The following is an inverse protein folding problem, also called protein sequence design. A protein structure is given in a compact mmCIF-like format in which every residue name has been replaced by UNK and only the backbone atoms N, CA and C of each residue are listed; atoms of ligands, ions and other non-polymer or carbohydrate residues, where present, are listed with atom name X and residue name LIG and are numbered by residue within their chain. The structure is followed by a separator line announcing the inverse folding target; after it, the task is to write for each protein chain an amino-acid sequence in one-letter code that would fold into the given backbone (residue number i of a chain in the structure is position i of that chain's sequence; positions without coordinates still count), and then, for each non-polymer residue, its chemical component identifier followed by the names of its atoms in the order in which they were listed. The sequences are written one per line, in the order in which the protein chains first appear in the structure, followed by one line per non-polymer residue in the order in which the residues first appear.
data_IF_047932609311
#
_entry.id   IF_047932609311
#
_cell.length_a   1.000
_cell.length_b   1.000
_cell.length_c   1.000
_cell.angle_alpha   90.00
_cell.angle_beta   90.00
_cell.angle_gamma   90.00
#
_symmetry.space_group_name_H-M   'P 1'
#
loop_
_entity.id
_entity.type
_entity.pdbx_description
1 polymer ?
#
# COMPACT_ATOMS: atom_id res chain seq x y z
N UNK A 1 15.89 -26.09 -13.50
CA UNK A 1 15.93 -24.45 -13.23
C UNK A 1 14.70 -23.92 -12.33
N UNK A 2 15.09 -23.62 -11.17
CA UNK A 2 13.60 -22.87 -10.15
C UNK A 2 14.14 -21.45 -10.78
N UNK A 3 13.19 -20.70 -11.43
CA UNK A 3 13.09 -19.45 -11.28
C UNK A 3 12.96 -18.34 -10.69
N UNK A 4 14.18 -17.82 -9.37
CA UNK A 4 14.24 -17.15 -8.43
C UNK A 4 13.01 -15.54 -8.84
N UNK A 5 11.98 -15.57 -8.66
CA UNK A 5 10.82 -14.62 -8.68
C UNK A 5 11.83 -13.52 -8.05
N UNK A 6 12.08 -12.41 -8.82
CA UNK A 6 12.67 -11.04 -8.03
C UNK A 6 11.68 -10.26 -6.89
N UNK A 7 11.75 -9.90 -5.75
CA UNK A 7 11.19 -9.41 -5.01
C UNK A 7 10.63 -8.35 -5.47
N UNK A 8 9.43 -7.91 -5.47
CA UNK A 8 8.87 -6.65 -5.77
C UNK A 8 9.62 -5.46 -5.17
N UNK A 9 10.13 -4.34 -5.87
CA UNK A 9 10.26 -3.15 -5.50
C UNK A 9 9.28 -2.31 -4.80
N UNK A 10 8.64 -3.10 -4.58
CA UNK A 10 7.27 -2.39 -3.60
C UNK A 10 7.19 -3.47 -2.06
N UNK A 11 7.77 -4.69 -2.07
CA UNK A 11 8.25 -5.26 -0.76
C UNK A 11 8.92 -4.82 0.62
N UNK A 12 8.13 -4.59 1.19
CA UNK A 12 8.50 -4.42 2.67
C UNK A 12 9.32 -5.49 3.42
N UNK A 13 9.09 -6.50 3.13
CA UNK A 13 9.47 -7.79 3.22
C UNK A 13 11.46 -7.72 3.91
N UNK A 14 12.38 -6.86 3.25
CA UNK A 14 13.44 -6.12 3.98
C UNK A 14 13.59 -6.04 5.27
N UNK A 15 12.22 -4.83 5.85
CA UNK A 15 11.89 -4.30 6.65
C UNK A 15 11.39 -5.12 8.30
N UNK A 16 10.36 -6.62 7.87
CA UNK A 16 9.94 -7.60 7.88
C UNK A 16 10.94 -8.72 8.91
N UNK A 17 11.98 -8.00 9.93
CA UNK A 17 12.71 -9.24 10.40
C UNK A 17 12.08 -9.78 11.54
N UNK A 18 11.98 -11.18 11.39
CA UNK A 18 11.63 -11.92 12.77
C UNK A 18 10.87 -11.85 13.77
N UNK A 19 9.64 -12.24 13.66
CA UNK A 19 8.67 -12.26 15.00
C UNK A 19 9.17 -13.41 15.51
N UNK A 20 9.32 -13.12 16.87
CA UNK A 20 9.28 -13.55 17.90
C UNK A 20 10.27 -12.61 19.23
N UNK A 21 9.99 -11.90 20.00
CA UNK A 21 10.26 -11.74 20.87
C UNK A 21 10.65 -10.11 21.71
N UNK A 22 10.61 -9.11 20.91
CA UNK A 22 10.87 -7.57 20.66
C UNK A 22 9.58 -6.76 20.32
N UNK A 23 8.36 -6.90 20.05
CA UNK A 23 7.54 -6.23 19.91
C UNK A 23 6.83 -5.43 20.35
N UNK A 24 7.34 -4.75 21.70
CA UNK A 24 6.53 -3.62 21.79
C UNK A 24 7.62 -2.31 22.00
N UNK A 25 8.51 -2.27 21.31
CA UNK A 25 9.46 -0.90 21.85
C UNK A 25 10.41 -0.61 20.63
N UNK A 26 10.40 -0.93 19.86
CA UNK A 26 11.35 -0.57 18.42
C UNK A 26 10.46 0.31 17.84
N UNK A 27 10.78 1.95 18.32
CA UNK A 27 9.63 3.08 17.82
C UNK A 27 11.25 3.24 16.51
N UNK A 28 11.99 3.18 16.25
CA UNK A 28 12.89 2.98 15.05
C UNK A 28 12.30 2.45 13.51
N UNK A 29 10.92 1.22 13.79
CA UNK A 29 10.35 0.71 13.05
C UNK A 29 9.20 1.90 12.75
N UNK A 30 8.81 2.69 13.45
CA UNK A 30 7.81 3.17 13.39
C UNK A 30 7.81 3.56 11.76
N UNK A 31 6.43 3.75 11.51
CA UNK A 31 7.10 4.83 10.06
C UNK A 31 7.24 6.09 9.86
N UNK A 32 7.14 6.83 10.66
CA UNK A 32 7.69 8.08 10.78
C UNK A 32 9.01 8.09 11.59
N UNK A 33 9.47 7.49 11.46
CA UNK A 33 11.42 6.99 11.71
C UNK A 33 12.21 6.63 10.78
N UNK A 34 11.16 5.39 9.84
CA UNK A 34 11.99 4.60 8.91
C UNK A 34 12.13 5.73 7.60
N UNK A 35 10.56 5.99 7.15
CA UNK A 35 10.90 6.89 5.79
C UNK A 35 11.27 8.05 5.83
N UNK A 36 13.05 7.38 6.11
CA UNK A 36 13.65 9.55 5.12
C UNK A 36 15.00 8.67 5.03
N UNK A 37 16.00 9.50 4.06
CA UNK A 37 16.60 9.40 3.38
C UNK A 37 18.06 10.14 2.87
N UNK A 38 18.81 9.76 2.19
CA UNK A 38 19.22 11.07 1.30
C UNK A 38 18.94 10.91 -0.06
N UNK A 39 18.47 12.32 -0.02
CA UNK A 39 17.73 12.20 -1.82
C UNK A 39 16.43 12.19 -1.57
N UNK A 40 15.62 12.46 -0.10
CA UNK A 40 14.14 11.95 0.03
C UNK A 40 13.96 10.61 -0.37
N UNK A 41 14.96 9.51 -0.60
CA UNK A 41 14.20 8.58 -1.08
C UNK A 41 13.89 7.33 -0.39
N UNK A 42 13.32 7.85 1.24
CA UNK A 42 12.68 7.02 1.64
C UNK A 42 10.92 7.67 1.57
N UNK A 43 10.88 8.92 1.31
CA UNK A 43 9.50 9.35 0.56
C UNK A 43 8.89 8.23 -0.69
N UNK A 44 9.89 8.58 -1.67
CA UNK A 44 9.70 8.05 -2.98
C UNK A 44 9.01 6.23 -2.94
N UNK A 45 9.49 5.55 -1.66
CA UNK A 45 9.48 4.34 -1.38
C UNK A 45 8.16 4.11 -0.68
N UNK A 46 7.64 4.97 0.24
CA UNK A 46 6.64 5.04 0.83
C UNK A 46 5.11 5.60 -0.23
N UNK A 47 5.35 7.04 -1.22
CA UNK A 47 4.34 7.27 -2.63
C UNK A 47 4.01 6.28 -3.47
N UNK A 48 5.70 5.40 -3.60
CA UNK A 48 5.39 3.98 -4.40
C UNK A 48 4.39 2.73 -4.16
N UNK A 49 4.58 2.95 -2.70
CA UNK A 49 3.78 1.67 -1.92
C UNK A 49 1.87 1.98 -1.47
N UNK A 50 1.58 3.32 -1.24
CA UNK A 50 0.68 3.88 -1.56
C UNK A 50 -0.06 3.74 -2.94
N UNK A 51 0.72 4.06 -3.96
CA UNK A 51 0.28 4.17 -5.09
C UNK A 51 -0.28 2.38 -5.51
N UNK A 52 0.98 1.31 -5.21
CA UNK A 52 0.44 0.09 -5.83
C UNK A 52 -0.53 -0.42 -4.72
N UNK A 53 -0.68 -0.41 -3.71
CA UNK A 53 -1.83 -0.76 -2.28
C UNK A 53 -3.07 -0.20 -3.26
N UNK A 54 -3.37 0.70 -3.49
CA UNK A 54 -4.63 1.48 -4.26
C UNK A 54 -4.92 0.98 -5.56
N UNK A 55 -3.97 0.42 -6.62
CA UNK A 55 -3.95 -0.23 -8.04
C UNK A 55 -4.26 -1.66 -7.49
N UNK A 56 -4.00 -2.22 -6.46
CA UNK A 56 -4.40 -3.56 -5.97
C UNK A 56 -6.09 -3.65 -5.91
N UNK A 57 -6.56 -2.85 -4.69
CA UNK A 57 -7.91 -3.15 -4.14
C UNK A 57 -8.70 -2.63 -5.46
N UNK A 58 -8.19 -1.81 -6.83
CA UNK A 58 -9.41 -1.63 -7.80
C UNK A 58 -9.68 -2.78 -8.70
N UNK A 59 -8.62 -3.32 -8.99
CA UNK A 59 -8.67 -4.84 -9.51
C UNK A 59 -9.22 -6.19 -8.98
N UNK A 60 -9.26 -6.14 -7.14
CA UNK A 60 -10.06 -7.14 -6.71
C UNK A 60 -11.45 -7.47 -6.83
N UNK A 61 -12.20 -6.56 -7.52
CA UNK A 61 -14.05 -6.41 -7.25
C UNK A 61 -14.57 -7.66 -7.91
N UNK A 62 -13.87 -8.36 -8.25
CA UNK A 62 -14.66 -9.18 -9.03
C UNK A 62 -14.29 -10.99 -8.46
N UNK A 63 -15.14 -11.62 -8.33
CA UNK A 63 -15.68 -12.87 -7.69
C UNK A 63 -16.60 -13.77 -7.78
N UNK A 64 -16.40 -14.95 -8.39
CA UNK A 64 -17.36 -15.89 -8.68
C UNK A 64 -18.27 -16.48 -9.63
N UNK A 65 -18.25 -17.52 -10.28
CA UNK A 65 -19.06 -18.64 -10.43
C UNK A 65 -18.80 -20.02 -11.07
N UNK A 66 -19.61 -20.83 -10.29
CA UNK A 66 -19.48 -22.27 -10.77
C UNK A 66 -20.92 -22.82 -9.79
N UNK A 67 -21.66 -23.22 -10.71
CA UNK A 67 -23.02 -24.05 -10.08
C UNK A 67 -24.02 -24.93 -11.30
N UNK A 68 -23.46 -26.05 -12.14
CA UNK A 68 -24.46 -26.74 -12.66
C UNK A 68 -23.68 -28.23 -13.13
N UNK A 69 -24.58 -28.92 -11.39
CA UNK A 69 -24.74 -30.72 -11.56
C UNK A 69 -25.63 -31.07 -11.35
N UNK A 70 -26.82 -30.45 -10.81
CA UNK A 70 -28.13 -30.59 -10.24
C UNK A 70 -28.97 -31.16 -11.27
N UNK A 71 -28.94 -30.88 -12.20
CA UNK A 71 -29.56 -31.00 -13.40
C UNK A 71 -30.19 -32.61 -14.28
N UNK A 72 -29.02 -33.68 -13.88
CA UNK A 72 -28.98 -34.31 -14.27
C UNK A 72 -30.18 -35.86 -14.30
N UNK A 73 -31.04 -36.09 -14.43
CA UNK A 73 -32.43 -37.31 -14.20
C UNK A 73 -31.41 -38.59 -14.09
N UNK A 74 -31.50 -39.48 -12.76
CA UNK A 74 -30.40 -40.92 -12.79
C UNK A 74 -32.38 -41.86 -12.23
N UNK A 75 -32.05 -42.68 -12.75
CA UNK A 75 -32.92 -43.83 -12.61
C UNK A 75 -34.39 -43.61 -13.09
N UNK A 76 -34.47 -43.98 -14.28
CA UNK A 76 -35.67 -43.32 -15.43
C UNK A 76 -36.51 -45.08 -15.25
N UNK A 77 -36.11 -46.16 -15.10
CA UNK A 77 -36.68 -47.52 -14.94
C UNK A 77 -36.82 -48.03 -13.68
N UNK A 78 -36.44 -47.09 -12.52
CA UNK A 78 -36.01 -48.08 -11.35
C UNK A 78 -37.30 -47.80 -10.45
N UNK A 79 -37.94 -48.85 -9.58
CA UNK A 79 -39.07 -49.20 -9.30
C UNK A 79 -38.97 -49.46 -7.51
N UNK A 80 -39.96 -49.31 -6.91
CA UNK A 80 -40.29 -49.62 -5.46
C UNK A 80 -39.09 -48.95 -4.38
N UNK A 81 -38.70 -49.67 -3.13
CA UNK A 81 -37.55 -48.88 -2.09
C UNK A 81 -36.58 -47.99 -3.32
N UNK A 82 -35.36 -48.83 -3.85
CA UNK A 82 -34.69 -47.97 -4.49
C UNK A 82 -35.06 -46.80 -5.59
N UNK A 83 -36.14 -46.55 -6.06
CA UNK A 83 -36.55 -45.84 -6.51
C UNK A 83 -37.00 -44.28 -5.71
N UNK A 84 -37.45 -44.82 -4.86
CA UNK A 84 -37.61 -44.01 -3.72
C UNK A 84 -36.21 -43.42 -2.56
N UNK A 85 -35.49 -44.13 -2.47
CA UNK A 85 -33.45 -43.68 -2.03
C UNK A 85 -32.99 -42.75 -3.44
N UNK A 86 -33.56 -42.65 -4.56
CA UNK A 86 -32.48 -42.13 -5.65
C UNK A 86 -33.19 -40.85 -5.96
N UNK A 87 -34.84 -40.80 -5.34
CA UNK A 87 -35.79 -39.57 -5.64
C UNK A 87 -35.25 -38.79 -3.94
N UNK A 88 -34.90 -39.07 -3.29
CA UNK A 88 -34.21 -38.57 -1.80
C UNK A 88 -32.90 -38.13 -2.41
N UNK A 89 -31.82 -38.88 -2.91
CA UNK A 89 -30.76 -38.29 -3.46
C UNK A 89 -30.53 -37.79 -4.38
N UNK A 90 -31.62 -37.55 -4.98
CA UNK A 90 -31.90 -36.09 -6.21
C UNK A 90 -32.55 -35.20 -5.43
N UNK A 91 -33.88 -35.19 -4.17
CA UNK A 91 -33.65 -34.20 -3.62
C UNK A 91 -32.73 -33.24 -2.34
N UNK A 92 -32.08 -34.40 -1.75
CA UNK A 92 -30.82 -34.01 -1.06
C UNK A 92 -29.75 -33.15 -2.06
N UNK A 93 -29.79 -33.85 -3.41
CA UNK A 93 -28.75 -32.90 -4.09
C UNK A 93 -29.17 -31.57 -4.43
N UNK A 94 -30.48 -31.30 -4.45
CA UNK A 94 -31.42 -29.90 -4.88
C UNK A 94 -31.25 -28.89 -4.04
N UNK A 95 -31.03 -29.59 -2.70
CA UNK A 95 -31.06 -29.05 -1.36
C UNK A 95 -29.64 -28.28 -1.02
N UNK A 96 -28.37 -29.31 -1.45
CA UNK A 96 -27.13 -29.00 -1.33
C UNK A 96 -27.23 -27.58 -2.13
N UNK A 97 -27.16 -27.98 -3.43
CA UNK A 97 -26.76 -26.64 -4.47
C UNK A 97 -27.35 -25.34 -4.21
N UNK A 98 -28.90 -25.16 -3.79
CA UNK A 98 -29.50 -24.66 -3.38
C UNK A 98 -28.91 -23.64 -2.03
N UNK A 99 -28.22 -24.35 -1.22
CA UNK A 99 -27.79 -24.14 -0.21
C UNK A 99 -26.15 -23.48 -0.32
N UNK A 100 -25.68 -24.24 -1.07
CA UNK A 100 -24.05 -23.65 -1.70
C UNK A 100 -24.23 -22.44 -2.31
N UNK A 101 -25.71 -21.77 -3.11
CA UNK A 101 -25.64 -21.04 -3.50
C UNK A 101 -26.38 -19.94 -2.62
N UNK A 102 -27.22 -19.71 -1.89
CA UNK A 102 -27.45 -19.06 -0.79
C UNK A 102 -26.19 -18.83 0.37
N UNK A 103 -25.38 -19.75 0.23
CA UNK A 103 -23.98 -19.34 1.27
C UNK A 103 -23.02 -18.21 0.16
N UNK A 104 -23.25 -18.91 -0.68
CA UNK A 104 -22.17 -18.01 -1.71
C UNK A 104 -22.84 -16.57 -2.37
N UNK A 105 -24.29 -16.17 -2.29
CA UNK A 105 -24.69 -14.92 -2.31
C UNK A 105 -24.25 -14.30 -0.90
N UNK A 106 -24.15 -15.03 0.42
CA UNK A 106 -23.95 -14.08 1.92
C UNK A 106 -22.62 -14.23 1.64
N UNK A 107 -21.61 -15.07 1.50
CA UNK A 107 -19.99 -14.52 1.54
C UNK A 107 -19.91 -12.96 0.70
N UNK A 108 -20.73 -13.55 -0.61
CA UNK A 108 -20.79 -11.98 -1.44
C UNK A 108 -21.08 -10.89 -0.64
N UNK A 109 -22.41 -10.62 -0.19
CA UNK A 109 -22.83 -9.22 0.63
C UNK A 109 -22.16 -9.03 1.44
N UNK A 110 -21.55 -9.99 2.39
CA UNK A 110 -20.88 -9.43 3.79
C UNK A 110 -19.56 -8.88 3.63
N UNK A 111 -18.94 -9.66 2.73
CA UNK A 111 -17.32 -9.14 1.99
C UNK A 111 -17.35 -7.62 0.96
N UNK A 112 -18.32 -7.93 -0.30
CA UNK A 112 -18.39 -6.73 -0.73
C UNK A 112 -18.63 -5.49 0.02
N UNK A 113 -19.40 -5.68 1.02
CA UNK A 113 -19.95 -4.26 1.72
C UNK A 113 -18.86 -3.93 2.93
N UNK A 114 -18.19 -4.48 3.23
CA UNK A 114 -16.44 -4.49 4.27
C UNK A 114 -15.62 -3.87 3.63
N UNK A 115 -15.28 -4.60 2.03
CA UNK A 115 -14.65 -4.18 1.04
C UNK A 115 -15.04 -2.34 0.24
N UNK A 116 -15.70 -2.55 -0.23
CA UNK A 116 -16.11 -0.97 -0.46
C UNK A 116 -16.02 -0.09 0.83
N UNK A 117 -16.47 -0.12 1.97
CA UNK A 117 -15.57 0.56 3.21
C UNK A 117 -14.47 0.75 3.07
N UNK A 118 -13.50 -0.44 2.84
CA UNK A 118 -12.35 0.11 3.20
C UNK A 118 -11.80 0.92 1.81
N UNK A 119 -11.83 0.30 0.96
CA UNK A 119 -12.04 1.20 -0.27
C UNK A 119 -12.18 2.43 -0.39
N UNK A 120 -13.32 3.03 -0.04
CA UNK A 120 -13.48 4.73 0.26
C UNK A 120 -12.83 5.07 1.47
N UNK A 121 -12.41 4.61 2.63
CA UNK A 121 -11.43 4.87 3.86
C UNK A 121 -9.98 5.36 2.50
N UNK A 122 -9.70 4.15 2.21
CA UNK A 122 -8.35 4.67 1.72
C UNK A 122 -8.33 5.37 0.17
N UNK A 123 -9.79 5.41 -0.64
CA UNK A 123 -9.70 7.04 -1.26
C UNK A 123 -9.73 8.33 -0.87
N UNK A 124 -10.49 8.09 0.39
CA UNK A 124 -10.70 9.14 1.22
C UNK A 124 -8.95 9.61 1.39
N UNK A 125 -8.21 8.87 1.83
CA UNK A 125 -6.88 9.22 2.45
C UNK A 125 -6.00 9.41 1.37
N UNK A 126 -6.14 9.38 0.60
CA UNK A 126 -5.43 9.23 -0.94
C UNK A 126 -5.18 11.10 -1.33
N UNK A 127 -6.82 11.21 -1.58
CA UNK A 127 -7.34 12.66 -1.79
C UNK A 127 -6.85 13.64 -0.82
N UNK A 128 -7.36 13.51 0.81
CA UNK A 128 -7.23 14.17 1.99
C UNK A 128 -5.54 14.55 2.18
N UNK A 129 -4.62 13.19 2.40
CA UNK A 129 -3.50 13.58 3.15
C UNK A 129 -2.50 13.47 2.03
N UNK A 130 -2.51 12.34 1.02
CA UNK A 130 -1.33 11.96 0.21
C UNK A 130 -1.04 13.23 -1.09
N UNK A 131 -2.45 13.68 -1.40
CA UNK A 131 -2.60 14.92 -2.01
C UNK A 131 -1.75 16.33 -1.98
N UNK A 132 -2.01 16.59 -0.28
CA UNK A 132 -1.30 17.52 0.42
C UNK A 132 -0.36 17.45 0.51
N UNK A 133 0.19 16.31 1.16
CA UNK A 133 1.66 15.69 1.44
C UNK A 133 2.65 15.88 -0.18
N UNK A 134 2.23 15.45 -1.40
CA UNK A 134 2.81 15.14 -2.61
C UNK A 134 3.21 16.84 -2.94
N UNK A 135 2.32 18.09 -2.80
CA UNK A 135 1.93 19.31 -2.89
C UNK A 135 3.18 20.12 -2.19
N UNK A 136 3.19 19.86 -0.85
CA UNK A 136 4.41 20.02 0.44
C UNK A 136 5.75 20.21 -0.16
N UNK A 137 5.42 18.42 -0.06
CA UNK A 137 6.99 17.86 -0.90
C UNK A 137 7.69 19.01 -2.33
N UNK A 138 6.78 19.08 -3.26
CA UNK A 138 7.49 19.96 -4.12
C UNK A 138 7.32 21.33 -3.53
N UNK A 139 6.61 22.14 -2.93
CA UNK A 139 7.55 23.06 -2.64
C UNK A 139 8.53 23.63 -1.89
N UNK A 140 8.90 22.75 -1.47
CA UNK A 140 10.15 21.89 -0.31
C UNK A 140 11.39 22.25 -1.61
N UNK A 141 11.39 20.99 -2.33
CA UNK A 141 12.04 20.96 -3.33
C UNK A 141 12.40 22.25 -4.42
N UNK A 142 11.24 22.85 -4.68
CA UNK A 142 11.25 23.95 -5.29
C UNK A 142 12.29 25.35 -4.67
N UNK A 143 11.88 25.50 -3.03
CA UNK A 143 12.97 26.38 -2.16
C UNK A 143 14.20 25.62 -2.05
N UNK A 144 14.63 24.61 -2.48
CA UNK A 144 15.74 23.81 -2.64
C UNK A 144 16.40 23.99 -3.69
N UNK A 145 15.98 24.28 -4.28
CA UNK A 145 16.53 24.59 -5.95
C UNK A 145 16.60 25.95 -6.03
N UNK A 146 15.95 27.37 -5.16
CA UNK A 146 15.98 28.84 -5.24
C UNK A 146 17.27 28.66 -4.02
N UNK A 147 17.91 28.06 -2.99
CA UNK A 147 19.00 28.17 -2.24
C UNK A 147 20.55 27.69 -2.85
N UNK A 148 19.76 26.29 -3.91
CA UNK A 148 21.38 26.02 -4.88
C UNK A 148 21.79 27.21 -5.70
N UNK A 149 20.74 27.24 -6.45
CA UNK A 149 20.63 28.43 -7.26
C UNK A 149 21.78 30.02 -6.84
N UNK A 150 21.04 30.48 -5.25
CA UNK A 150 21.41 31.52 -4.81
C UNK A 150 22.81 31.52 -4.23
N UNK A 151 23.00 29.86 -3.83
CA UNK A 151 24.47 29.40 -3.49
C UNK A 151 25.38 29.65 -4.04
N UNK A 152 25.20 29.06 -5.42
CA UNK A 152 26.02 29.11 -6.78
C UNK A 152 26.39 30.38 -6.97
N UNK A 153 25.67 31.16 -7.01
CA UNK A 153 25.91 32.61 -7.00
C UNK A 153 26.83 33.51 -6.45
N UNK A 154 26.41 32.98 -5.17
CA UNK A 154 27.54 33.76 -4.31
C UNK A 154 28.61 33.33 -4.38
N UNK A 155 28.85 31.72 -4.52
CA UNK A 155 29.86 31.42 -4.06
C UNK A 155 30.66 31.63 -5.48
N UNK A 156 30.10 32.13 -6.97
CA UNK A 156 30.76 32.36 -7.81
C UNK A 156 31.75 33.33 -7.85
N UNK A 157 30.59 34.06 -7.26
CA UNK A 157 31.17 35.55 -6.62
C UNK A 157 32.48 36.11 -6.22
N UNK A 158 32.30 34.94 -4.68
CA UNK A 158 33.25 34.47 -3.94
C UNK A 158 35.19 34.30 -4.11
N UNK A 159 34.88 33.55 -5.71
CA UNK A 159 35.90 32.70 -6.36
C UNK A 159 36.17 34.12 -7.16
N UNK A 160 35.00 34.64 -8.05
CA UNK A 160 36.11 35.60 -8.90
C UNK A 160 36.62 36.81 -7.75
N UNK A 161 36.52 37.46 -7.00
CA UNK A 161 36.93 38.22 -5.79
C UNK A 161 38.11 37.94 -5.22
N UNK A 162 38.32 36.55 -4.72
CA UNK A 162 39.52 35.72 -4.15
C UNK A 162 40.64 36.14 -5.88
N UNK A 163 40.14 35.31 -7.20
CA UNK A 163 40.79 35.69 -8.18
C UNK A 163 41.30 37.12 -8.85
N UNK A 164 40.57 38.20 -8.44
CA UNK A 164 40.98 39.46 -8.78
C UNK A 164 41.79 40.13 -7.74
N UNK A 165 41.58 39.63 -6.40
CA UNK A 165 42.45 39.92 -5.75
C UNK A 165 43.82 39.50 -5.63
N UNK A 166 43.95 38.14 -6.36
CA UNK A 166 45.53 37.92 -6.02
C UNK A 166 45.92 38.21 -7.26
N UNK A 167 45.32 38.44 -8.87
CA UNK A 167 45.55 38.99 -9.95
C UNK A 167 46.26 40.94 -9.43
N UNK A 168 45.67 41.40 -8.87
CA UNK A 168 45.39 42.85 -8.56
C UNK A 168 47.02 43.05 -7.72
N UNK A 169 47.84 42.44 -6.70
CA UNK A 169 48.83 41.87 -6.39
C UNK A 169 50.12 41.77 -7.48
N UNK A 170 49.10 41.41 -8.51
CA UNK A 170 50.85 40.53 -9.68
C UNK A 170 50.75 41.74 -11.10
N UNK A 171 49.80 42.57 -11.06
CA UNK A 171 49.78 43.62 -12.12
C UNK A 171 50.00 45.03 -11.66
N UNK A 172 49.93 45.76 -12.80
CA UNK A 172 50.83 47.43 -12.37
C UNK A 172 49.83 48.09 -13.34
N UNK A 173 49.93 49.74 -13.16
CA UNK A 173 49.20 50.60 -14.49
C UNK A 173 47.93 50.15 -14.59
N UNK A 174 47.28 50.65 -16.01
CA UNK A 174 46.66 50.41 -16.50
C UNK A 174 45.20 49.01 -16.31
N UNK A 175 46.47 48.11 -16.55
CA UNK A 175 45.64 46.80 -15.86
C UNK A 175 45.23 46.45 -14.79
N UNK A 176 46.05 47.27 -13.39
CA UNK A 176 45.59 47.29 -11.89
C UNK A 176 44.48 48.10 -12.27
N UNK A 177 44.39 49.18 -12.80
CA UNK A 177 43.17 50.21 -12.54
C UNK A 177 41.80 49.19 -13.10
N UNK A 178 41.87 48.68 -14.54
CA UNK A 178 41.01 47.98 -14.91
C UNK A 178 40.79 46.21 -13.64
N UNK A 179 41.18 45.68 -13.28
CA UNK A 179 41.25 44.68 -12.24
C UNK A 179 40.45 45.18 -10.87
N UNK A 180 40.96 46.40 -10.83
CA UNK A 180 40.39 47.19 -9.46
C UNK A 180 38.71 47.08 -9.56
N UNK A 181 38.33 48.09 -11.10
CA UNK A 181 37.04 47.97 -11.09
C UNK A 181 36.47 46.62 -11.54
N UNK A 182 36.81 45.70 -11.58
CA UNK A 182 36.33 44.31 -11.61
C UNK A 182 35.92 44.01 -10.19
N UNK A 183 36.78 43.92 -9.70
CA UNK A 183 36.91 43.71 -7.57
C UNK A 183 35.59 44.21 -7.80
N UNK A 184 35.76 45.71 -7.54
CA UNK A 184 34.67 46.91 -6.80
C UNK A 184 33.57 46.10 -7.46
N UNK A 185 33.12 45.82 -8.62
CA UNK A 185 31.71 45.40 -8.82
C UNK A 185 31.47 43.55 -8.63
N UNK A 186 32.87 43.00 -8.37
CA UNK A 186 31.76 41.45 -7.52
C UNK A 186 32.07 41.89 -6.10
N UNK A 187 32.52 42.67 -5.76
CA UNK A 187 32.03 43.26 -4.48
C UNK A 187 30.76 43.34 -3.82
N UNK A 188 30.54 44.58 -4.85
CA UNK A 188 28.90 45.37 -4.97
C UNK A 188 28.00 44.14 -5.47
N UNK A 189 28.14 43.22 -5.65
CA UNK A 189 27.73 41.96 -6.29
C UNK A 189 27.18 40.89 -5.25
N UNK A 190 28.73 40.16 -4.79
CA UNK A 190 28.44 39.60 -3.40
C UNK A 190 27.48 39.91 -2.19
N UNK A 191 27.81 41.01 -1.60
CA UNK A 191 26.41 41.33 -1.31
C UNK A 191 25.46 41.42 -1.37
N UNK A 192 24.77 41.24 -2.41
CA UNK A 192 23.17 41.44 -2.92
C UNK A 192 23.09 40.04 -2.87
N UNK A 193 24.30 39.13 -3.64
CA UNK A 193 24.02 38.19 -3.54
C UNK A 193 24.19 36.91 -2.15
N UNK A 194 24.65 37.00 -0.91
CA UNK A 194 24.46 36.36 -0.18
C UNK A 194 23.30 37.08 1.10
N UNK A 195 22.67 38.18 1.19
CA UNK A 195 21.29 38.53 0.76
C UNK A 195 20.45 37.50 0.55
N UNK A 196 20.50 37.68 -0.59
CA UNK A 196 19.35 36.61 -1.19
C UNK A 196 19.43 35.13 -0.74
N UNK A 197 20.65 34.56 -1.01
CA UNK A 197 21.50 33.38 -0.20
C UNK A 197 20.67 32.90 1.16
N UNK A 198 21.15 34.05 2.07
CA UNK A 198 20.47 34.03 3.64
C UNK A 198 18.87 34.18 3.47
N UNK A 199 18.38 34.59 2.44
CA UNK A 199 16.85 35.05 2.38
C UNK A 199 16.23 33.83 1.77
N UNK A 200 16.54 33.30 0.94
CA UNK A 200 15.77 31.70 0.59
C UNK A 200 16.53 30.51 1.32
N UNK A 201 17.56 30.91 2.07
CA UNK A 201 18.02 29.61 3.21
C UNK A 201 17.08 29.59 4.57
N UNK A 202 16.71 30.62 4.92
CA UNK A 202 15.40 30.56 6.01
C UNK A 202 13.95 30.48 5.57
N UNK A 203 14.17 30.63 4.58
CA UNK A 203 12.58 30.43 3.98
C UNK A 203 12.21 29.15 3.72
N UNK A 204 13.70 28.24 3.03
CA UNK A 204 13.91 26.93 3.06
C UNK A 204 13.59 26.10 4.56
N UNK A 205 14.28 27.04 5.77
CA UNK A 205 14.40 26.69 6.94
C UNK A 205 12.96 26.57 7.29
N UNK A 206 11.85 27.33 7.99
CA UNK A 206 10.61 27.24 8.23
C UNK A 206 10.42 26.37 7.36
N UNK A 207 10.29 25.92 6.39
CA UNK A 207 9.33 24.97 5.59
C UNK A 207 9.79 23.58 5.42
N UNK A 208 11.17 23.25 5.51
CA UNK A 208 11.54 22.13 6.10
C UNK A 208 11.01 21.36 7.54
N UNK A 209 10.58 22.47 8.41
CA UNK A 209 10.18 21.92 10.30
C UNK A 209 8.83 21.95 9.62
N UNK A 210 8.03 22.67 9.00
CA UNK A 210 6.77 22.49 8.56
C UNK A 210 6.54 20.75 7.68
N UNK A 211 7.36 20.74 6.68
CA UNK A 211 8.04 19.53 6.28
C UNK A 211 7.51 18.22 7.31
N UNK A 212 8.94 18.25 7.82
CA UNK A 212 8.69 17.10 8.46
C UNK A 212 7.82 17.05 9.49
N UNK A 213 7.20 17.73 10.49
CA UNK A 213 6.16 17.61 11.18
C UNK A 213 4.86 17.26 10.32
N UNK A 214 4.91 17.53 9.11
CA UNK A 214 3.65 16.72 8.22
C UNK A 214 3.58 15.76 7.76
N UNK A 215 4.83 14.90 7.69
CA UNK A 215 5.50 14.04 7.00
C UNK A 215 5.45 13.06 7.82
N UNK A 216 5.94 12.97 9.38
CA UNK A 216 5.87 12.28 10.77
C UNK A 216 3.92 12.04 10.52
N UNK A 217 3.31 13.01 10.62
CA UNK A 217 1.96 12.76 10.89
C UNK A 217 1.16 12.24 9.55
N UNK A 218 1.55 12.10 8.47
CA UNK A 218 1.27 11.91 7.05
C UNK A 218 1.93 9.93 7.36
N UNK A 219 3.22 9.65 7.83
CA UNK A 219 4.28 8.20 8.00
C UNK A 219 2.90 7.68 9.12
N UNK A 220 2.72 8.22 10.11
CA UNK A 220 1.50 7.23 10.94
C UNK A 220 0.56 7.32 10.47
N UNK A 221 -0.04 8.07 9.90
CA UNK A 221 -1.55 7.85 9.18
C UNK A 221 -1.49 6.44 8.29
N UNK A 222 -0.26 6.47 7.41
CA UNK A 222 0.25 5.56 6.61
C UNK A 222 -0.11 4.18 7.23
N UNK A 223 1.04 4.13 8.57
CA UNK A 223 1.02 2.69 9.25
C UNK A 223 -0.66 2.18 9.84
N UNK A 224 -1.38 3.23 10.50
CA UNK A 224 -2.79 3.18 11.09
C UNK A 224 -2.91 2.05 9.63
N UNK A 225 -2.81 2.69 8.27
CA UNK A 225 -3.68 2.34 7.26
C UNK A 225 -3.23 1.18 6.75
N UNK A 226 -2.21 0.52 7.06
CA UNK A 226 -1.54 -1.15 6.73
C UNK A 226 -2.04 -1.63 7.97
N UNK A 227 -1.82 -1.53 9.11
CA UNK A 227 -2.56 -2.01 10.02
C UNK A 227 -4.30 -2.68 9.93
N UNK A 228 -4.74 -1.56 10.11
CA UNK A 228 -5.80 -1.79 9.32
C UNK A 228 -6.31 -2.64 8.07
N UNK A 229 -5.31 -2.85 6.96
CA UNK A 229 -5.52 -3.36 6.27
C UNK A 229 -5.48 -5.11 6.32
N UNK A 230 -4.24 -5.15 7.39
CA UNK A 230 -3.56 -6.62 8.16
C UNK A 230 -4.86 -7.04 8.70
N UNK A 231 -5.51 -5.90 9.74
CA UNK A 231 -6.78 -6.70 10.85
C UNK A 231 -8.11 -6.92 9.73
N UNK A 232 -7.90 -6.48 8.52
CA UNK A 232 -9.42 -6.23 7.50
C UNK A 232 -9.15 -7.73 6.54
N UNK A 233 -8.01 -7.90 6.56
CA UNK A 233 -7.72 -9.51 5.79
C UNK A 233 -7.35 -10.63 6.69
N UNK A 234 -6.98 -10.31 7.80
CA UNK A 234 -7.67 -11.27 8.53
C UNK A 234 -9.19 -11.62 9.10
N UNK A 235 -9.94 -10.58 9.11
CA UNK A 235 -11.10 -10.31 9.65
C UNK A 235 -11.63 -11.49 8.41
N UNK A 236 -11.75 -11.06 7.28
CA UNK A 236 -12.27 -11.33 5.62
C UNK A 236 -12.28 -12.88 5.35
N UNK A 237 -10.51 -13.17 5.93
CA UNK A 237 -10.02 -14.79 5.38
C UNK A 237 -10.28 -15.66 6.86
N UNK A 238 -10.83 -15.19 8.15
CA UNK A 238 -11.83 -15.85 9.12
C UNK A 238 -13.08 -15.87 8.78
N UNK A 239 -13.75 -14.95 7.93
CA UNK A 239 -15.07 -15.25 7.75
C UNK A 239 -15.27 -15.66 6.58
N UNK A 240 -14.69 -15.99 5.75
CA UNK A 240 -14.22 -17.10 4.62
C UNK A 240 -14.55 -18.25 5.15
N UNK A 241 -13.60 -18.73 5.75
CA UNK A 241 -13.08 -20.12 6.37
C UNK A 241 -14.30 -20.80 7.19
N UNK A 242 -14.89 -19.60 7.92
CA UNK A 242 -16.42 -19.89 8.65
C UNK A 242 -17.47 -20.27 8.01
N UNK A 243 -17.62 -19.69 6.86
CA UNK A 243 -18.69 -19.51 5.54
C UNK A 243 -18.26 -20.80 5.15
N UNK A 244 -17.62 -21.60 4.42
CA UNK A 244 -16.58 -22.93 3.99
C UNK A 244 -17.22 -24.10 5.23
N UNK A 245 -16.86 -23.38 6.30
CA UNK A 245 -17.07 -24.62 7.59
C UNK A 245 -18.37 -25.03 7.46
N UNK A 246 -18.99 -23.71 7.46
CA UNK A 246 -20.60 -24.31 7.66
C UNK A 246 -20.86 -24.82 6.45
N UNK A 247 -20.77 -24.75 5.41
CA UNK A 247 -21.15 -25.66 4.02
C UNK A 247 -20.71 -26.56 4.06
N UNK A 248 -19.17 -27.31 4.70
CA UNK A 248 -18.88 -28.33 4.86
C UNK A 248 -19.53 -29.56 6.33
N UNK A 249 -20.37 -29.22 7.38
CA UNK A 249 -21.08 -29.81 7.98
C UNK A 249 -22.65 -29.57 7.57
N UNK A 250 -23.08 -28.77 7.38
CA UNK A 250 -23.93 -28.57 5.97
C UNK A 250 -24.72 -30.08 4.58
N UNK A 251 -23.44 -30.30 4.61
CA UNK A 251 -23.14 -31.26 2.97
C UNK A 251 -22.90 -32.64 3.56
N UNK A 252 -22.52 -32.52 5.13
CA UNK A 252 -22.07 -33.94 6.17
C UNK A 252 -23.65 -34.40 6.43
N UNK A 253 -24.31 -33.30 6.87
CA UNK A 253 -25.51 -34.02 7.64
C UNK A 253 -26.77 -34.06 6.58
N UNK A 254 -26.79 -33.82 5.31
CA UNK A 254 -27.80 -33.76 4.37
C UNK A 254 -27.15 -35.53 3.65
N UNK A 255 -25.71 -36.08 3.92
CA UNK A 255 -25.00 -37.36 3.46
C UNK A 255 -25.32 -38.29 4.12
N UNK A 256 -25.35 -37.73 5.70
CA UNK A 256 -25.85 -39.11 6.65
C UNK A 256 -27.88 -38.76 6.51
N UNK A 257 -28.67 -37.77 6.32
CA UNK A 257 -29.77 -38.41 6.03
C UNK A 257 -30.19 -39.09 4.80
N UNK A 258 -29.24 -39.14 3.77
CA UNK A 258 -29.38 -39.90 2.86
C UNK A 258 -29.06 -41.36 2.83
N UNK A 259 -28.51 -41.44 3.80
CA UNK A 259 -27.46 -42.70 4.65
C UNK A 259 -29.02 -43.61 4.99
N UNK A 260 -29.45 -42.66 5.86
CA UNK A 260 -30.18 -43.32 7.22
C UNK A 260 -31.96 -43.13 6.32
N UNK A 261 -32.18 -42.79 5.24
CA UNK A 261 -33.66 -42.58 5.12
C UNK A 261 -33.10 -43.95 3.45
N UNK A 262 -31.88 -44.79 3.39
CA UNK A 262 -32.12 -45.79 2.45
C UNK A 262 -32.86 -47.05 3.47
N UNK A 263 -33.44 -47.60 2.76
CA UNK A 263 -34.24 -48.88 3.73
C UNK A 263 -33.63 -50.01 3.92
N UNK A 264 -32.50 -50.05 3.19
CA UNK A 264 -31.72 -51.53 3.15
C UNK A 264 -31.19 -51.92 4.48
N UNK A 265 -31.64 -51.00 5.24
CA UNK A 265 -30.64 -51.48 6.67
C UNK A 265 -31.76 -51.96 7.85
N UNK A 266 -32.82 -52.82 7.17
CA UNK A 266 -34.10 -53.27 8.43
C UNK A 266 -34.62 -54.32 7.10
N UNK A 267 -33.06 -55.46 7.31
CA UNK A 267 -33.34 -57.11 7.49
C UNK A 267 -32.16 -57.46 6.79
N UNK A 268 -31.46 -57.74 7.96
CA UNK A 268 -30.50 -59.13 8.40
C UNK A 268 -31.19 -59.90 9.69
N UNK A 269 -32.42 -60.15 9.87
CA UNK A 269 -32.33 -61.01 11.32
C UNK A 269 -31.96 -62.55 10.43
N UNK A 270 -31.14 -63.09 10.99
CA UNK A 270 -30.76 -64.01 10.65
C UNK A 270 -32.28 -65.52 11.38
N UNK A 271 -32.92 -66.69 10.74
CA UNK A 271 -34.23 -67.08 11.24
C UNK A 271 -33.44 -68.25 12.38
#
# INVERSE_FOLDING_TARGET
MSARRQPSSTSLSKYANNAHSQEFTNRSLDFCNAFWGIADGGVDVLFARMRAQHAQWKSSGTFGKRASLSKFTLGRDEIGDLRGSLDTLRAETEKQGSYHLSVAQQIKTDLEGQANVFLNKQLHHKRTYQSAIEKEFKTKQTQEGYVNKAREKYEADCVKINSYTAQSTLMQGKDLDKIQLKLERAQQTVHANERDFANFARALQDTVVKWEQNWKMFCDSCQDLEEDRMEFMKDNMWAYANAVSTVCVQDDEVSLFTYHSNPTQLKIRPL
#
